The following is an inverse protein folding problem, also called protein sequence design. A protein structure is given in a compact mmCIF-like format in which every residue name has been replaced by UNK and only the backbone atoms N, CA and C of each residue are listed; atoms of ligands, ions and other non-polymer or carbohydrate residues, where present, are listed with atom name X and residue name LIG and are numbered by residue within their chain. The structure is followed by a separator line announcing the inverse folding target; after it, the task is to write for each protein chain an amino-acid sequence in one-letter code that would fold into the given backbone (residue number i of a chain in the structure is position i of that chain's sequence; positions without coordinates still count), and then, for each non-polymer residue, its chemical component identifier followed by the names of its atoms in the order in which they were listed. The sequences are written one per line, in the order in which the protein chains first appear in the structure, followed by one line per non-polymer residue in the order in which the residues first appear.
data_IF_476723999643
#
_entry.id   IF_476723999643
#
_cell.length_a   1.000
_cell.length_b   1.000
_cell.length_c   1.000
_cell.angle_alpha   90.00
_cell.angle_beta   90.00
_cell.angle_gamma   90.00
#
_symmetry.space_group_name_H-M   'P 1'
#
loop_
_entity.id
_entity.type
_entity.pdbx_description
1 polymer ?
#
# COMPACT_ATOMS: atom_id res chain seq x y z
N UNK A 1 26.80 45.01 39.05
CA UNK A 1 27.46 44.43 37.10
C UNK A 1 28.15 42.87 37.48
N UNK A 2 27.81 41.93 37.39
CA UNK A 2 28.56 40.93 37.39
C UNK A 2 27.75 39.31 37.09
N UNK A 3 26.34 39.32 37.43
CA UNK A 3 25.62 38.21 37.37
C UNK A 3 24.77 37.96 36.12
N UNK A 4 24.69 39.29 34.88
CA UNK A 4 24.41 39.28 33.92
C UNK A 4 24.77 38.63 32.71
N UNK A 5 26.30 38.86 33.24
CA UNK A 5 27.36 38.42 31.22
C UNK A 5 27.16 36.57 31.77
N UNK A 6 27.23 36.37 32.93
CA UNK A 6 27.27 34.65 33.01
C UNK A 6 25.92 33.86 32.29
N UNK A 7 24.70 34.56 31.64
CA UNK A 7 23.70 33.84 31.36
C UNK A 7 23.65 34.03 29.70
N UNK A 8 24.48 34.79 29.77
CA UNK A 8 24.50 34.82 27.56
C UNK A 8 25.82 34.03 26.89
N UNK A 9 26.97 33.46 27.95
CA UNK A 9 27.47 32.24 27.69
C UNK A 9 27.11 30.92 27.60
N UNK A 10 26.09 30.40 27.71
CA UNK A 10 25.97 29.03 28.38
C UNK A 10 24.79 29.08 27.02
N UNK A 11 24.38 29.86 26.37
CA UNK A 11 23.52 29.46 25.56
C UNK A 11 24.25 28.78 23.76
N UNK A 12 25.19 28.94 23.76
CA UNK A 12 26.06 28.57 22.30
C UNK A 12 26.41 27.34 21.66
N UNK A 13 26.23 26.73 22.81
CA UNK A 13 26.64 24.68 22.78
C UNK A 13 25.30 23.81 21.99
N UNK A 14 24.24 24.70 21.48
CA UNK A 14 23.55 23.34 20.98
C UNK A 14 23.67 23.12 19.38
N UNK A 15 24.00 23.83 18.78
CA UNK A 15 24.68 24.67 17.43
C UNK A 15 25.75 23.48 16.78
N UNK A 16 25.51 22.31 16.75
CA UNK A 16 26.31 21.12 15.77
C UNK A 16 25.68 19.76 15.95
N UNK A 17 24.48 19.31 16.61
CA UNK A 17 24.29 18.00 16.12
C UNK A 17 23.58 17.97 14.95
N UNK A 18 23.94 18.41 13.99
CA UNK A 18 23.53 17.87 12.64
C UNK A 18 23.58 16.52 12.95
N UNK A 19 22.50 16.08 12.71
CA UNK A 19 22.26 14.68 11.98
C UNK A 19 22.51 14.58 10.72
N UNK A 20 23.99 14.16 10.45
CA UNK A 20 24.16 13.03 9.40
C UNK A 20 23.15 11.75 9.46
N UNK A 21 22.24 12.43 8.65
CA UNK A 21 21.41 11.24 7.99
C UNK A 21 22.33 10.57 7.42
N UNK A 22 23.04 9.38 8.45
CA UNK A 22 23.30 8.56 7.04
C UNK A 22 22.48 8.15 6.12
N UNK A 23 22.71 8.55 4.43
CA UNK A 23 21.85 8.34 3.44
C UNK A 23 22.00 6.77 2.90
N UNK A 24 21.80 6.14 4.20
CA UNK A 24 21.38 4.68 3.54
C UNK A 24 19.78 4.87 3.12
N UNK A 25 19.50 6.11 1.73
CA UNK A 25 18.92 6.50 1.00
C UNK A 25 18.94 5.17 0.09
N UNK A 26 18.07 4.17 0.01
CA UNK A 26 17.27 3.76 -1.19
C UNK A 26 16.89 5.18 -1.91
N UNK A 27 17.61 5.35 -3.02
CA UNK A 27 17.62 6.42 -3.48
C UNK A 27 15.73 5.93 -4.57
N UNK A 28 14.85 7.08 -4.48
CA UNK A 28 13.65 6.98 -5.12
C UNK A 28 14.17 6.61 -6.57
N UNK A 29 13.17 5.24 -6.69
CA UNK A 29 13.20 4.75 -8.21
C UNK A 29 11.94 5.31 -8.91
N UNK A 30 12.46 6.39 -9.78
CA UNK A 30 11.26 7.22 -10.77
C UNK A 30 10.13 6.13 -11.14
N UNK A 31 9.60 6.55 -11.69
CA UNK A 31 8.01 5.75 -11.78
C UNK A 31 8.37 4.80 -12.92
N UNK A 32 8.15 3.79 -13.12
CA UNK A 32 8.55 2.88 -13.73
C UNK A 32 6.65 1.77 -13.91
N UNK A 33 6.81 1.12 -15.17
CA UNK A 33 5.45 0.39 -15.79
C UNK A 33 6.05 -0.90 -15.06
N UNK A 34 4.49 -1.36 -14.71
CA UNK A 34 4.35 -2.95 -14.18
C UNK A 34 2.91 -3.61 -14.47
N UNK A 35 3.17 -4.45 -14.63
CA UNK A 35 1.97 -5.24 -15.00
C UNK A 35 1.27 -5.71 -13.87
N UNK A 36 0.28 -5.63 -13.26
CA UNK A 36 -0.87 -5.73 -12.31
C UNK A 36 -1.42 -7.02 -12.45
N UNK A 37 -1.74 -7.45 -11.89
CA UNK A 37 -2.50 -9.22 -12.07
C UNK A 37 -3.28 -9.21 -11.02
N UNK A 38 -4.91 -9.27 -11.15
CA UNK A 38 -5.57 -10.11 -10.14
C UNK A 38 -6.32 -10.67 -10.38
N UNK A 39 -6.41 -12.09 -9.47
CA UNK A 39 -7.00 -13.33 -9.37
C UNK A 39 -7.79 -13.34 -8.42
N UNK A 40 -9.36 -13.53 -8.36
CA UNK A 40 -10.41 -14.06 -7.64
C UNK A 40 -10.98 -15.33 -7.99
N UNK A 41 -10.58 -16.56 -6.92
CA UNK A 41 -11.30 -17.86 -7.10
C UNK A 41 -11.88 -18.08 -6.12
N UNK A 42 -12.84 -19.50 -6.53
CA UNK A 42 -13.17 -20.37 -5.23
C UNK A 42 -13.37 -21.69 -5.81
N UNK A 43 -13.47 -22.46 -4.98
CA UNK A 43 -13.21 -23.55 -5.47
C UNK A 43 -14.60 -24.09 -5.82
N UNK A 44 -15.75 -23.44 -5.20
CA UNK A 44 -17.10 -23.51 -5.94
C UNK A 44 -17.51 -22.74 -7.12
N UNK A 45 -18.65 -22.24 -7.72
CA UNK A 45 -19.17 -21.20 -8.92
C UNK A 45 -20.02 -20.55 -7.93
N UNK A 46 -19.33 -19.32 -7.27
CA UNK A 46 -19.91 -18.42 -6.76
C UNK A 46 -20.33 -17.09 -7.39
N UNK A 47 -20.86 -16.59 -7.13
CA UNK A 47 -20.73 -15.23 -7.50
C UNK A 47 -20.55 -14.03 -5.69
N UNK A 48 -19.76 -13.47 -6.07
CA UNK A 48 -19.47 -12.49 -5.04
C UNK A 48 -19.75 -11.39 -4.81
N UNK A 49 -20.18 -11.01 -3.70
CA UNK A 49 -20.84 -9.39 -3.15
C UNK A 49 -20.31 -8.31 -3.92
N UNK A 50 -19.29 -8.06 -4.18
CA UNK A 50 -18.75 -7.05 -4.78
C UNK A 50 -17.02 -7.45 -5.04
N UNK A 51 -16.13 -6.92 -5.65
CA UNK A 51 -14.53 -6.93 -5.79
C UNK A 51 -14.16 -5.41 -6.27
N UNK A 52 -13.90 -4.61 -5.51
CA UNK A 52 -12.85 -3.24 -5.42
C UNK A 52 -11.76 -3.68 -5.55
N UNK A 53 -11.28 -3.12 -6.24
CA UNK A 53 -9.77 -3.05 -6.83
C UNK A 53 -9.09 -2.11 -7.45
N UNK A 54 -7.72 -1.61 -7.37
CA UNK A 54 -7.14 -0.30 -8.04
C UNK A 54 -7.13 -0.72 -9.35
N UNK A 55 -7.41 0.56 -10.55
CA UNK A 55 -7.21 0.12 -11.61
C UNK A 55 -5.90 0.58 -12.43
N UNK A 56 -6.31 0.70 -13.56
CA UNK A 56 -4.74 1.29 -14.81
C UNK A 56 -4.38 2.25 -14.34
N UNK A 57 -5.63 3.15 -13.75
CA UNK A 57 -5.52 4.73 -13.65
C UNK A 57 -4.94 5.00 -12.21
N UNK A 58 -5.23 4.18 -10.97
CA UNK A 58 -5.02 4.30 -9.99
C UNK A 58 -6.11 4.84 -9.36
N UNK A 59 -7.28 4.99 -9.77
CA UNK A 59 -8.25 5.21 -9.21
C UNK A 59 -9.21 3.24 -8.67
N UNK A 60 -10.00 3.36 -8.17
CA UNK A 60 -10.98 2.06 -7.74
C UNK A 60 -12.26 2.41 -8.44
N UNK A 61 -12.08 0.99 -8.95
CA UNK A 61 -12.92 0.17 -9.60
C UNK A 61 -13.96 -1.03 -8.75
N UNK A 62 -15.11 -0.94 -8.76
CA UNK A 62 -15.95 -1.66 -7.77
C UNK A 62 -17.11 -2.12 -8.41
N UNK A 63 -17.14 -3.62 -8.69
CA UNK A 63 -18.04 -4.29 -9.20
C UNK A 63 -18.79 -5.48 -8.44
N UNK A 64 -20.43 -5.56 -8.72
CA UNK A 64 -20.77 -6.34 -7.49
C UNK A 64 -21.24 -7.63 -8.43
N UNK A 65 -21.87 -8.28 -7.99
CA UNK A 65 -22.20 -10.09 -8.36
C UNK A 65 -21.39 -10.47 -9.39
N UNK A 66 -20.15 -10.46 -9.15
CA UNK A 66 -19.09 -10.68 -10.24
C UNK A 66 -18.59 -12.57 -10.15
N UNK A 67 -19.21 -13.03 -11.26
CA UNK A 67 -19.16 -14.63 -10.91
C UNK A 67 -17.55 -14.93 -10.86
N UNK A 68 -17.26 -15.87 -10.41
CA UNK A 68 -16.12 -16.73 -10.27
C UNK A 68 -15.15 -17.91 -10.85
N UNK A 69 -14.47 -18.26 -10.78
CA UNK A 69 -13.22 -17.38 -10.95
C UNK A 69 -13.13 -15.73 -12.01
N UNK A 70 -12.60 -14.54 -11.48
CA UNK A 70 -12.39 -13.96 -12.19
C UNK A 70 -10.83 -13.38 -12.04
N UNK A 71 -10.51 -12.72 -13.61
CA UNK A 71 -9.05 -12.24 -13.38
C UNK A 71 -9.06 -10.57 -13.93
N UNK A 72 -8.33 -9.81 -13.66
CA UNK A 72 -8.19 -8.23 -14.28
C UNK A 72 -6.47 -8.34 -14.67
N UNK A 73 -6.38 -7.78 -15.81
CA UNK A 73 -4.83 -7.33 -16.21
C UNK A 73 -4.13 -5.91 -16.78
N UNK A 74 -3.44 -5.77 -16.33
CA UNK A 74 -3.65 -4.16 -16.80
C UNK A 74 -1.93 -3.89 -16.69
N UNK A 75 -1.06 -2.87 -17.89
CA UNK A 75 0.12 -2.48 -17.40
C UNK A 75 -0.45 -0.85 -16.24
N UNK A 76 0.45 -0.41 -15.39
CA UNK A 76 0.27 0.75 -15.06
C UNK A 76 1.46 1.51 -14.88
N UNK A 77 1.87 2.76 -14.89
CA UNK A 77 2.95 3.33 -14.36
C UNK A 77 3.09 3.63 -12.76
N UNK A 78 3.76 3.44 -11.57
CA UNK A 78 3.70 3.05 -10.43
C UNK A 78 4.89 3.94 -9.82
N UNK A 79 4.73 5.00 -9.20
CA UNK A 79 6.08 5.69 -8.26
C UNK A 79 5.78 4.85 -6.80
N UNK A 80 6.77 5.49 -6.08
CA UNK A 80 7.21 5.01 -4.64
C UNK A 80 5.78 5.43 -3.85
N UNK A 81 5.50 4.38 -3.30
CA UNK A 81 4.17 4.69 -2.19
C UNK A 81 2.89 4.61 -2.53
N UNK A 82 3.02 4.59 -4.45
CA UNK A 82 1.64 3.78 -4.63
C UNK A 82 1.49 2.09 -4.34
N UNK A 83 0.39 2.07 -4.51
CA UNK A 83 -0.56 0.51 -4.03
C UNK A 83 -1.40 0.17 -4.94
N UNK A 84 -1.06 -0.93 -4.63
CA UNK A 84 -1.87 -2.19 -5.69
C UNK A 84 -2.64 -2.71 -4.73
N UNK A 85 -4.11 -2.12 -4.98
CA UNK A 85 -5.38 -3.02 -3.94
C UNK A 85 -6.08 -3.91 -4.30
N UNK A 86 -6.80 -4.88 -3.54
CA UNK A 86 -7.66 -5.47 -4.12
C UNK A 86 -8.80 -6.11 -3.09
N UNK A 87 -9.77 -5.64 -2.75
CA UNK A 87 -10.73 -6.37 -1.92
C UNK A 87 -12.44 -7.18 -2.49
N UNK A 88 -12.73 -8.35 -1.91
CA UNK A 88 -13.36 -8.91 -2.79
C UNK A 88 -14.26 -9.53 -1.44
N UNK A 89 -15.47 -9.44 -1.26
CA UNK A 89 -16.46 -9.69 -0.30
C UNK A 89 -17.49 -11.08 -1.61
N UNK A 90 -17.68 -12.10 -0.82
CA UNK A 90 -17.94 -13.28 -0.78
C UNK A 90 -19.47 -13.49 -0.05
N UNK A 91 -20.34 -14.15 -0.16
CA UNK A 91 -21.42 -14.00 -0.07
C UNK A 91 -21.31 -15.41 1.16
N UNK A 92 -22.12 -14.92 2.17
CA UNK A 92 -22.19 -15.88 3.65
C UNK A 92 -22.66 -17.37 3.36
N UNK A 93 -21.96 -18.60 2.79
CA UNK A 93 -22.47 -19.60 2.94
C UNK A 93 -21.50 -20.61 1.42
N UNK A 94 -20.24 -19.55 1.37
CA UNK A 94 -19.50 -20.35 0.56
C UNK A 94 -18.84 -21.52 1.74
N UNK A 95 -19.70 -22.83 1.62
CA UNK A 95 -19.31 -23.96 2.35
C UNK A 95 -17.29 -24.54 1.84
N UNK A 96 -16.43 -24.02 2.46
CA UNK A 96 -15.47 -24.52 2.40
C UNK A 96 -15.65 -25.99 2.73
N UNK A 97 -15.02 -27.06 1.34
CA UNK A 97 -15.57 -28.69 1.69
C UNK A 97 -14.85 -28.63 2.95
N UNK A 98 -15.70 -29.47 3.45
CA UNK A 98 -14.76 -29.96 4.96
C UNK A 98 -13.99 -31.29 4.50
N UNK A 99 -13.01 -31.10 4.68
CA UNK A 99 -12.03 -32.22 4.50
C UNK A 99 -12.46 -33.21 5.82
N UNK A 100 -13.09 -34.47 5.85
CA UNK A 100 -13.69 -34.98 6.88
C UNK A 100 -12.44 -35.82 6.80
N UNK A 101 -11.38 -35.75 7.84
CA UNK A 101 -9.96 -36.73 8.39
C UNK A 101 -10.64 -38.12 8.71
#
# INVERSE_FOLDING_TARGET
MKRLATLLLNCATLVATSCSKDDNGVTPVGPKDYTVEYRVSSTSNLVSDYISYTNATGGTTTLTNVALPVSYSFTRTMKQGDSATLLASLPAGARLPRTSR
#
